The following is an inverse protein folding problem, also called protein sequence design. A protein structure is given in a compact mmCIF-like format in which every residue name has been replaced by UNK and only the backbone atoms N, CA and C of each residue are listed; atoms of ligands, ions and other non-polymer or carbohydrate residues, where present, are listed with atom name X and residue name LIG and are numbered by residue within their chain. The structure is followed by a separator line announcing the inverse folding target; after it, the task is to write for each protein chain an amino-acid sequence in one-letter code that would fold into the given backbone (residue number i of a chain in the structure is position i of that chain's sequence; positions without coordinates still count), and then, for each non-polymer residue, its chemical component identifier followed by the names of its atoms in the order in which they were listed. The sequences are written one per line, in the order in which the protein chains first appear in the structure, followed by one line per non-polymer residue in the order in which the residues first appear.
data_IF_994360831340
#
_entry.id   IF_994360831340
#
_cell.length_a   1.000
_cell.length_b   1.000
_cell.length_c   1.000
_cell.angle_alpha   90.00
_cell.angle_beta   90.00
_cell.angle_gamma   90.00
#
_symmetry.space_group_name_H-M   'P 1'
#
loop_
_entity.id
_entity.type
_entity.pdbx_description
1 polymer ?
#
# COMPACT_ATOMS: atom_id res chain seq x y z
N UNK A 1 -17.70 -2.08 -34.71
CA UNK A 1 -16.88 -2.36 -33.43
C UNK A 1 -18.35 -2.91 -32.47
N UNK A 2 -18.12 -3.95 -31.83
CA UNK A 2 -18.94 -4.69 -30.59
C UNK A 2 -18.25 -3.88 -29.53
N UNK A 3 -18.77 -3.24 -28.81
CA UNK A 3 -18.49 -2.63 -27.86
C UNK A 3 -19.52 -3.97 -26.53
N UNK A 4 -18.26 -4.98 -26.01
CA UNK A 4 -18.60 -5.62 -25.12
C UNK A 4 -19.33 -4.99 -23.85
N UNK A 5 -20.39 -4.80 -23.62
CA UNK A 5 -21.35 -3.78 -22.33
C UNK A 5 -21.30 -5.03 -21.46
N UNK A 6 -20.75 -5.70 -21.17
CA UNK A 6 -20.42 -6.84 -19.76
C UNK A 6 -19.27 -6.64 -19.31
N UNK A 7 -18.26 -6.03 -19.71
CA UNK A 7 -17.11 -5.40 -18.98
C UNK A 7 -17.39 -4.56 -17.97
N UNK A 8 -16.53 -4.89 -16.57
CA UNK A 8 -16.74 -3.50 -15.60
C UNK A 8 -15.76 -2.87 -15.63
N UNK A 9 -16.57 -1.53 -16.45
CA UNK A 9 -16.49 -0.52 -15.89
C UNK A 9 -15.65 0.41 -14.56
N UNK A 10 -13.98 1.14 -14.68
CA UNK A 10 -13.33 1.65 -14.10
C UNK A 10 -14.37 2.44 -13.06
N UNK A 11 -15.38 2.80 -13.59
CA UNK A 11 -16.64 3.39 -12.55
C UNK A 11 -17.50 2.29 -11.51
N UNK A 12 -17.76 1.27 -12.21
CA UNK A 12 -18.17 -0.21 -11.51
C UNK A 12 -17.22 -0.78 -10.68
N UNK A 13 -15.84 -0.78 -11.22
CA UNK A 13 -14.89 -1.23 -10.08
C UNK A 13 -15.03 -0.05 -8.57
N UNK A 14 -14.76 0.94 -8.87
CA UNK A 14 -14.70 1.84 -8.00
C UNK A 14 -15.96 2.07 -7.05
N UNK A 15 -17.09 1.86 -7.97
CA UNK A 15 -18.47 2.16 -6.54
C UNK A 15 -18.47 0.58 -5.79
N UNK A 16 -18.28 -0.51 -6.31
CA UNK A 16 -18.06 -2.02 -5.94
C UNK A 16 -16.82 -1.93 -4.69
N UNK A 17 -15.96 -1.60 -4.76
CA UNK A 17 -14.81 -1.23 -3.85
C UNK A 17 -14.86 0.02 -2.88
N UNK A 18 -15.52 1.18 -3.30
CA UNK A 18 -15.23 2.48 -2.40
C UNK A 18 -17.03 2.72 -1.89
N UNK A 19 -17.86 2.20 -2.42
CA UNK A 19 -19.42 2.59 -2.30
C UNK A 19 -19.86 3.61 -2.69
N UNK A 20 -21.06 3.37 -3.59
CA UNK A 20 -21.96 4.63 -3.85
C UNK A 20 -22.17 6.20 -2.88
N UNK A 21 -21.94 5.87 -1.65
CA UNK A 21 -22.68 6.92 -0.44
C UNK A 21 -21.65 6.94 0.19
N UNK A 22 -20.49 6.53 0.53
CA UNK A 22 -19.42 6.51 1.48
C UNK A 22 -18.67 4.77 1.96
N UNK A 23 -18.07 4.83 3.08
CA UNK A 23 -17.56 4.00 3.50
C UNK A 23 -18.46 2.31 3.23
N UNK A 24 -19.14 2.08 2.98
CA UNK A 24 -20.23 1.01 2.27
C UNK A 24 -20.02 -0.05 1.49
N UNK A 25 -18.73 0.54 0.48
CA UNK A 25 -18.08 -0.31 -0.27
C UNK A 25 -17.11 -1.51 0.16
N UNK A 26 -16.85 -2.32 -0.53
CA UNK A 26 -16.24 -3.45 -0.47
C UNK A 26 -15.03 -3.40 0.78
N UNK A 27 -14.25 -2.42 0.41
CA UNK A 27 -13.04 -1.86 1.02
C UNK A 27 -13.27 -1.16 2.46
N UNK A 28 -14.12 -1.61 3.33
CA UNK A 28 -15.14 -1.21 4.37
C UNK A 28 -15.41 -1.82 4.99
N UNK A 29 -16.12 -3.27 4.21
CA UNK A 29 -16.69 -4.26 4.46
C UNK A 29 -15.87 -4.93 5.31
N UNK A 30 -16.54 -5.77 6.80
CA UNK A 30 -15.71 -6.61 7.32
C UNK A 30 -14.95 -7.94 6.72
N UNK A 31 -16.27 -8.41 5.50
CA UNK A 31 -15.75 -9.15 4.93
C UNK A 31 -14.71 -9.44 4.06
N UNK A 32 -14.01 -8.64 3.55
CA UNK A 32 -12.72 -8.13 3.18
C UNK A 32 -11.63 -8.23 4.02
N UNK A 33 -12.10 -8.35 5.27
CA UNK A 33 -10.56 -8.56 6.22
C UNK A 33 -9.97 -10.22 5.59
N UNK A 34 -8.86 -9.66 5.82
CA UNK A 34 -7.89 -11.10 5.52
C UNK A 34 -7.74 -11.44 3.73
N UNK A 35 -8.52 -10.59 2.61
CA UNK A 35 -9.12 -11.23 1.66
C UNK A 35 -8.16 -10.23 0.12
N UNK A 36 -7.48 -10.93 -0.66
CA UNK A 36 -7.27 -10.40 -1.93
C UNK A 36 -7.92 -10.27 -3.04
N UNK A 37 -7.56 -9.20 -3.55
CA UNK A 37 -8.43 -8.48 -4.54
C UNK A 37 -7.07 -7.88 -5.55
N UNK A 38 -7.09 -9.00 -6.87
CA UNK A 38 -6.39 -8.81 -7.92
C UNK A 38 -7.25 -7.68 -9.31
N UNK A 39 -6.38 -6.37 -9.13
CA UNK A 39 -6.96 -6.04 -10.86
C UNK A 39 -5.97 -6.50 -11.79
N UNK A 40 -6.63 -6.88 -12.79
CA UNK A 40 -6.30 -7.74 -13.74
C UNK A 40 -6.39 -6.72 -14.80
N UNK A 41 -5.84 -7.03 -16.50
CA UNK A 41 -6.01 -6.35 -17.27
C UNK A 41 -4.39 -6.16 -18.48
N UNK A 42 -4.30 -5.46 -20.02
CA UNK A 42 -3.49 -5.59 -20.47
C UNK A 42 -2.53 -4.57 -20.15
N UNK A 43 -1.26 -5.01 -20.09
CA UNK A 43 -0.17 -3.55 -20.21
C UNK A 43 -0.98 -2.31 -20.63
N UNK A 44 -0.42 -0.95 -19.83
CA UNK A 44 -1.08 -0.10 -19.93
C UNK A 44 -2.43 0.19 -20.32
N UNK A 45 -3.17 -0.11 -19.96
CA UNK A 45 -4.76 -0.30 -19.13
C UNK A 45 -4.92 0.90 -18.31
N UNK A 46 -4.14 1.48 -17.83
CA UNK A 46 -3.94 2.56 -16.06
C UNK A 46 -4.44 1.68 -14.91
N UNK A 47 -4.08 0.50 -14.68
CA UNK A 47 -4.21 0.04 -13.38
C UNK A 47 -3.49 0.52 -12.14
N UNK A 48 -2.26 1.01 -12.49
CA UNK A 48 -1.18 1.82 -11.85
C UNK A 48 -2.37 3.22 -11.57
N UNK A 49 -2.25 3.38 -12.49
CA UNK A 49 -3.26 4.85 -12.37
C UNK A 49 -4.32 4.76 -12.10
N UNK A 50 -5.35 3.79 -11.91
CA UNK A 50 -6.84 3.75 -11.12
C UNK A 50 -6.56 3.34 -9.44
N UNK A 51 -5.42 2.28 -9.50
CA UNK A 51 -5.23 2.55 -8.31
C UNK A 51 -5.10 4.00 -7.49
N UNK A 52 -3.30 4.07 -8.01
CA UNK A 52 -2.95 5.26 -6.98
C UNK A 52 -3.76 6.50 -7.13
N UNK A 53 -4.37 6.97 -8.65
CA UNK A 53 -5.06 8.12 -8.72
C UNK A 53 -6.37 8.24 -8.01
N UNK A 54 -7.38 7.22 -8.41
CA UNK A 54 -8.49 7.12 -7.86
C UNK A 54 -8.93 6.09 -6.34
N UNK A 55 -8.69 5.70 -6.39
CA UNK A 55 -8.69 4.51 -5.12
C UNK A 55 -7.83 4.99 -3.40
N UNK A 56 -6.27 4.38 -4.13
CA UNK A 56 -5.81 4.65 -3.26
C UNK A 56 -5.88 6.62 -2.55
N UNK A 57 -6.16 7.46 -3.43
CA UNK A 57 -6.46 8.79 -2.76
C UNK A 57 -7.70 9.08 -1.95
N UNK A 58 -8.88 8.53 -2.40
CA UNK A 58 -9.89 8.49 -1.63
C UNK A 58 -10.03 7.91 -0.69
N UNK A 59 -9.32 6.57 -0.23
CA UNK A 59 -9.08 5.97 0.82
C UNK A 59 -8.61 6.89 2.07
N UNK A 60 -7.31 7.59 1.16
CA UNK A 60 -6.36 8.21 2.17
C UNK A 60 -7.55 10.07 3.04
N UNK A 61 -8.47 10.21 1.86
CA UNK A 61 -9.01 11.66 2.55
C UNK A 61 -10.39 10.69 3.01
N UNK A 62 -10.67 9.72 3.21
CA UNK A 62 -11.75 9.14 4.33
C UNK A 62 -10.94 8.50 5.22
N UNK A 63 -9.62 8.82 5.48
CA UNK A 63 -8.42 8.18 7.14
C UNK A 63 -8.40 6.56 6.77
N UNK A 64 -9.31 6.04 5.88
CA UNK A 64 -8.89 4.26 5.47
C UNK A 64 -6.96 4.56 5.48
N UNK A 65 -6.46 3.09 6.41
CA UNK A 65 -4.81 3.48 6.13
C UNK A 65 -5.06 2.03 5.10
N UNK A 66 -3.82 2.82 4.09
CA UNK A 66 -3.56 2.54 2.77
C UNK A 66 -2.37 2.65 2.30
N UNK A 67 -1.53 1.38 1.92
CA UNK A 67 -0.12 1.45 2.06
C UNK A 67 0.04 0.63 0.68
N UNK A 68 0.83 1.04 -0.45
CA UNK A 68 1.15 0.67 -1.61
C UNK A 68 2.77 0.78 -1.47
N UNK A 69 3.42 -0.50 -2.00
CA UNK A 69 4.56 -0.97 -2.66
C UNK A 69 4.79 -1.73 -3.64
N UNK A 70 5.90 -1.51 -4.21
CA UNK A 70 6.42 -1.99 -5.53
C UNK A 70 6.80 -3.29 -5.30
N UNK A 71 6.18 -4.49 -5.49
CA UNK A 71 7.10 -5.28 -5.75
C UNK A 71 8.55 -5.59 -6.83
N UNK A 72 8.79 -4.88 -7.79
CA UNK A 72 9.99 -4.86 -8.48
C UNK A 72 11.22 -4.48 -7.88
N UNK A 73 11.80 -5.04 -8.58
CA UNK A 73 13.45 -5.22 -7.57
C UNK A 73 13.25 -5.49 -6.55
N UNK A 74 12.99 -6.33 -5.61
CA UNK A 74 12.40 -7.08 -4.58
C UNK A 74 13.03 -8.44 -4.77
N UNK A 75 14.14 -9.01 -4.07
CA UNK A 75 14.45 -10.19 -3.83
C UNK A 75 14.17 -10.89 -3.32
N UNK A 76 14.20 -10.89 -2.11
CA UNK A 76 13.37 -11.43 -0.98
C UNK A 76 11.89 -11.37 -0.28
N UNK A 77 11.45 -11.94 0.27
CA UNK A 77 10.17 -11.84 1.08
C UNK A 77 10.39 -11.05 2.27
N UNK A 78 11.62 -10.71 2.73
CA UNK A 78 12.37 -9.89 3.37
C UNK A 78 12.01 -8.77 3.11
N UNK A 79 12.87 -8.83 1.87
CA UNK A 79 12.69 -6.76 1.58
C UNK A 79 10.87 -6.60 1.64
N UNK A 80 10.14 -7.09 1.38
CA UNK A 80 8.79 -6.84 1.14
C UNK A 80 8.63 -6.79 2.50
N UNK A 81 8.49 -7.52 3.09
CA UNK A 81 8.38 -7.15 4.99
C UNK A 81 9.26 -6.10 5.49
N UNK A 82 10.35 -5.36 5.05
CA UNK A 82 11.26 -4.22 5.90
C UNK A 82 10.00 -2.92 5.23
N UNK A 83 9.91 -3.58 4.08
CA UNK A 83 9.75 -1.77 3.37
C UNK A 83 8.07 -1.83 4.04
N UNK A 84 7.29 -2.98 4.27
CA UNK A 84 6.22 -2.90 4.62
C UNK A 84 5.86 -2.20 6.14
N UNK A 85 6.35 -2.66 6.89
CA UNK A 85 7.19 -2.15 8.06
C UNK A 85 7.39 -0.91 8.72
N UNK A 86 7.95 -0.68 7.49
CA UNK A 86 8.18 1.01 7.03
C UNK A 86 7.69 1.85 6.47
N UNK A 87 6.60 1.39 5.76
CA UNK A 87 5.58 2.23 5.57
C UNK A 87 4.75 2.34 6.33
N UNK A 88 4.35 1.49 7.20
CA UNK A 88 3.14 1.66 8.01
C UNK A 88 3.31 2.41 9.23
N UNK A 89 4.76 1.90 9.79
CA UNK A 89 5.26 3.02 11.05
C UNK A 89 5.15 4.46 10.64
N UNK A 90 4.94 4.92 9.39
CA UNK A 90 5.16 6.00 8.91
C UNK A 90 3.90 6.83 8.30
N UNK A 91 3.28 5.81 8.19
CA UNK A 91 1.51 5.88 7.85
C UNK A 91 1.14 6.98 9.09
N UNK A 92 1.51 6.67 10.10
CA UNK A 92 0.88 7.51 11.59
C UNK A 92 1.51 8.97 11.61
N UNK A 93 2.77 8.90 11.29
CA UNK A 93 3.30 10.08 11.07
C UNK A 93 3.46 10.76 10.31
N UNK A 94 2.10 11.62 9.78
CA UNK A 94 2.26 12.75 8.87
C UNK A 94 3.25 13.75 8.54
N UNK A 95 4.57 12.72 7.70
CA UNK A 95 5.83 13.29 7.31
C UNK A 95 6.21 13.36 6.00
N UNK A 96 5.33 13.61 5.16
CA UNK A 96 5.61 13.67 3.54
C UNK A 96 7.57 13.66 3.76
N UNK A 97 8.26 14.36 4.44
CA UNK A 97 9.61 14.36 4.47
C UNK A 97 10.76 13.33 4.13
N UNK A 98 9.70 12.02 4.96
CA UNK A 98 10.51 10.93 5.76
C UNK A 98 10.33 9.64 4.34
N UNK A 99 8.95 10.10 4.01
CA UNK A 99 8.63 9.30 2.60
C UNK A 99 9.88 9.60 1.25
N UNK A 100 9.34 10.67 1.20
CA UNK A 100 10.16 10.84 0.04
C UNK A 100 11.78 10.83 0.02
N UNK A 101 12.14 10.71 1.42
CA UNK A 101 13.55 9.75 2.09
C UNK A 101 14.14 8.83 1.72
N UNK A 102 13.02 8.03 2.54
CA UNK A 102 12.76 6.60 2.03
C UNK A 102 12.79 5.98 0.58
N UNK A 103 11.71 6.96 -0.38
CA UNK A 103 12.14 6.24 -1.90
C UNK A 103 13.24 6.74 -2.32
N UNK A 104 14.15 7.79 -2.11
CA UNK A 104 15.38 8.52 -2.82
C UNK A 104 16.29 7.02 -2.09
N UNK A 105 16.43 6.58 -1.11
CA UNK A 105 17.72 5.86 -0.30
C UNK A 105 17.71 4.21 -1.15
N UNK A 106 16.00 3.75 -1.39
CA UNK A 106 15.50 2.61 -1.69
C UNK A 106 16.04 2.71 -2.87
N UNK A 107 15.52 3.60 -4.09
CA UNK A 107 16.13 3.68 -5.59
C UNK A 107 16.78 3.40 -5.72
N UNK A 108 18.29 3.61 -4.90
CA UNK A 108 19.40 3.56 -5.59
C UNK A 108 20.19 2.04 -5.20
N UNK A 109 19.17 0.90 -5.31
CA UNK A 109 19.09 -0.47 -4.79
C UNK A 109 20.67 -0.84 -5.73
N UNK A 110 21.58 -0.76 -6.03
CA UNK A 110 23.03 -1.52 -5.84
C UNK A 110 24.09 -1.69 -5.50
N UNK A 111 23.63 -0.66 -4.06
CA UNK A 111 24.49 -0.64 -2.79
C UNK A 111 24.01 -0.96 -1.26
N UNK A 112 22.73 -0.90 -1.06
CA UNK A 112 21.98 -1.09 0.28
C UNK A 112 22.12 -1.90 1.35
N UNK A 113 23.26 -3.20 1.18
CA UNK A 113 22.99 -3.85 2.44
C UNK A 113 23.74 -3.38 3.23
N UNK A 114 24.39 -2.29 3.55
CA UNK A 114 25.31 -1.96 4.71
C UNK A 114 24.64 -0.70 5.00
N UNK A 115 24.18 0.36 4.56
CA UNK A 115 23.54 1.54 4.67
C UNK A 115 22.12 1.40 5.03
N UNK A 116 21.06 0.93 4.30
CA UNK A 116 19.84 0.29 4.99
C UNK A 116 20.16 -0.70 6.44
N UNK A 117 20.97 -1.59 6.41
CA UNK A 117 21.48 -2.27 7.70
C UNK A 117 21.48 -1.30 8.38
N UNK A 118 22.14 -0.56 8.52
CA UNK A 118 22.54 0.64 9.45
C UNK A 118 21.92 1.55 9.99
N UNK A 119 20.78 2.18 8.87
CA UNK A 119 19.65 2.84 9.25
C UNK A 119 18.54 1.87 10.13
N UNK A 120 18.25 0.73 9.92
CA UNK A 120 17.45 -0.44 10.08
C UNK A 120 17.99 -0.89 11.33
N UNK A 121 19.62 -1.00 12.13
CA UNK A 121 20.12 -0.85 13.21
C UNK A 121 19.92 0.19 14.04
N UNK A 122 19.99 1.81 13.56
CA UNK A 122 20.03 2.58 14.65
C UNK A 122 18.35 3.02 14.63
N UNK A 123 17.69 2.38 13.96
CA UNK A 123 16.03 2.10 14.10
C UNK A 123 15.59 1.26 15.09
N UNK A 124 16.31 -0.10 14.99
CA UNK A 124 16.27 -0.93 16.09
C UNK A 124 16.64 -0.93 17.40
N UNK A 125 17.89 0.22 17.41
CA UNK A 125 18.35 0.44 18.76
C UNK A 125 17.09 1.82 19.55
N UNK A 126 16.22 1.93 18.84
CA UNK A 126 14.85 2.45 19.74
C UNK A 126 13.90 1.83 19.70
N UNK A 127 13.54 0.68 20.69
CA UNK A 127 12.79 0.04 21.53
C UNK A 127 11.70 -0.25 20.13
N UNK A 128 12.09 -1.57 19.72
CA UNK A 128 11.55 -2.50 18.71
C UNK A 128 9.91 -2.79 18.97
N UNK A 129 9.72 -3.67 20.28
CA UNK A 129 8.67 -4.54 20.80
C UNK A 129 7.32 -3.18 20.84
N UNK A 130 8.15 -1.68 20.90
CA UNK A 130 7.14 -0.71 20.51
C UNK A 130 6.11 -0.42 19.42
N UNK A 131 7.12 -0.95 18.32
CA UNK A 131 7.11 0.05 17.09
C UNK A 131 6.06 -1.27 15.98
N UNK A 132 6.46 -2.46 16.18
CA UNK A 132 5.71 -3.88 16.11
C UNK A 132 4.50 -3.80 16.19
N UNK A 133 4.33 -3.60 17.14
CA UNK A 133 2.93 -3.40 17.85
C UNK A 133 2.08 -2.66 17.42
N UNK A 134 2.96 -1.44 17.25
CA UNK A 134 2.30 -0.15 16.22
C UNK A 134 1.97 -0.55 14.83
N UNK A 135 2.69 -1.27 14.19
CA UNK A 135 2.48 -1.82 12.83
C UNK A 135 1.75 -2.88 12.32
N UNK A 136 1.36 -3.85 13.50
CA UNK A 136 0.63 -4.46 13.91
C UNK A 136 -1.07 -4.10 14.41
N UNK A 137 -0.94 -3.21 14.97
CA UNK A 137 -2.10 -3.00 15.31
C UNK A 137 -2.71 -1.98 14.21
N UNK A 138 -1.98 -1.50 13.08
CA UNK A 138 -2.36 -0.84 12.51
C UNK A 138 -3.04 -1.55 10.97
N UNK A 139 -2.57 -2.78 10.77
CA UNK A 139 -2.41 -4.17 10.17
C UNK A 139 -3.75 -4.55 10.65
N UNK A 140 -4.11 -4.95 11.85
CA UNK A 140 -5.04 -5.42 12.56
C UNK A 140 -6.58 -4.19 12.73
N UNK A 141 -6.07 -3.10 12.04
CA UNK A 141 -7.31 -2.11 11.72
C UNK A 141 -7.61 -1.87 10.31
N UNK A 142 -7.62 -2.80 9.92
CA UNK A 142 -8.40 -3.02 8.12
C UNK A 142 -7.14 -2.11 7.70
N UNK A 143 -6.31 -2.12 7.90
CA UNK A 143 -4.80 -1.37 6.65
C UNK A 143 -5.32 -2.26 5.49
N UNK A 144 -5.42 -1.37 4.24
CA UNK A 144 -5.42 -1.50 3.07
C UNK A 144 -3.97 -1.74 2.35
N UNK A 145 -3.35 -2.90 1.80
CA UNK A 145 -2.39 -3.42 1.24
C UNK A 145 -2.21 -3.23 -0.12
N UNK A 146 -1.53 -2.59 -1.44
CA UNK A 146 -1.45 -2.65 -2.50
C UNK A 146 -0.17 -3.34 -2.79
N UNK A 147 0.10 -3.97 -3.48
CA UNK A 147 1.49 -4.81 -4.41
C UNK A 147 0.98 -4.03 -5.87
N UNK A 148 2.30 -3.39 -6.12
CA UNK A 148 2.38 -2.69 -7.73
C UNK A 148 3.50 -3.51 -8.55
#
# INVERSE_FOLDING_TARGET
MYTNTNEPTAEKIKSFLLGPNGNDGYLFDEISKHKLIMIAGRWGTGKTYFWKGTIENDLKERGKPVVTLSLYGKESIDDIKQELFYLLYYHDKRGKDLIEKAYSVFGSLSKISRKAAAIFEEIDKRNNVQKEKKALKILDNHAIICFD
#
